data_IF_051928650533
#
_entry.id   IF_051928650533
#
_cell.length_a   1.000
_cell.length_b   1.000
_cell.length_c   1.000
_cell.angle_alpha   90.00
_cell.angle_beta   90.00
_cell.angle_gamma   90.00
#
_symmetry.space_group_name_H-M   'P 1'
#
loop_
_entity.id
_entity.type
_entity.pdbx_description
1 polymer ?
#
# COMPACT_ATOMS: atom_id res chain seq x y z
N UNK A 1 8.96 41.91 -63.33
CA UNK A 1 10.64 41.11 -63.11
C UNK A 1 11.50 42.04 -61.72
N UNK A 2 10.92 41.80 -60.59
CA UNK A 2 12.00 40.70 -59.99
C UNK A 2 12.90 41.15 -58.95
N UNK A 3 13.21 40.84 -57.85
CA UNK A 3 12.43 40.00 -56.73
C UNK A 3 13.20 40.41 -55.35
N UNK A 4 11.70 40.18 -54.02
CA UNK A 4 12.52 40.45 -52.61
C UNK A 4 13.06 38.95 -52.22
N UNK A 5 14.61 39.00 -51.61
CA UNK A 5 14.75 37.76 -50.65
C UNK A 5 14.62 38.68 -49.51
N UNK A 6 13.41 37.82 -48.91
CA UNK A 6 13.80 37.77 -47.31
C UNK A 6 14.42 36.40 -46.89
N UNK A 7 14.98 36.73 -46.23
CA UNK A 7 15.74 35.33 -45.39
C UNK A 7 14.55 35.17 -44.00
N UNK A 8 13.70 34.49 -43.41
CA UNK A 8 13.29 34.43 -42.75
C UNK A 8 13.83 33.00 -42.36
N UNK A 9 14.60 32.68 -41.36
CA UNK A 9 14.95 31.28 -40.41
C UNK A 9 14.08 30.60 -40.29
N UNK A 10 13.44 29.92 -40.67
CA UNK A 10 12.08 29.03 -40.26
C UNK A 10 12.78 27.72 -39.29
N UNK A 11 12.84 27.57 -38.11
CA UNK A 11 13.00 26.49 -37.52
C UNK A 11 11.11 25.34 -37.82
N UNK A 12 11.62 24.18 -37.89
CA UNK A 12 10.67 23.54 -38.21
C UNK A 12 9.46 23.08 -36.71
N UNK A 13 8.46 24.19 -36.51
CA UNK A 13 7.58 23.59 -35.91
C UNK A 13 7.38 21.94 -36.15
N UNK A 14 7.55 20.71 -35.72
CA UNK A 14 6.92 20.39 -35.82
C UNK A 14 5.48 19.81 -35.57
N UNK A 15 4.64 19.29 -36.23
CA UNK A 15 3.00 19.09 -36.37
C UNK A 15 2.84 18.44 -34.82
N UNK A 16 2.54 19.56 -33.84
CA UNK A 16 1.57 19.64 -33.01
C UNK A 16 0.35 19.27 -33.26
N UNK A 17 -0.14 18.36 -34.28
CA UNK A 17 -1.34 17.88 -34.33
C UNK A 17 -2.46 18.26 -33.68
N UNK A 18 -3.43 18.82 -34.16
CA UNK A 18 -4.93 19.33 -33.18
C UNK A 18 -5.08 18.48 -32.20
N UNK A 19 -4.89 18.35 -30.84
CA UNK A 19 -5.11 17.50 -29.80
C UNK A 19 -6.34 18.11 -29.23
N UNK A 20 -7.40 18.74 -29.72
CA UNK A 20 -8.46 19.82 -29.10
C UNK A 20 -9.72 18.23 -29.95
N UNK A 21 -9.06 17.50 -30.52
CA UNK A 21 -10.18 16.15 -31.12
C UNK A 21 -10.01 14.95 -30.31
N UNK A 22 -9.45 15.14 -29.46
CA UNK A 22 -9.34 13.31 -28.91
C UNK A 22 -11.12 13.42 -28.29
N UNK A 23 -11.63 12.57 -28.91
CA UNK A 23 -13.11 12.51 -28.57
C UNK A 23 -13.71 11.64 -27.39
N UNK A 24 -14.24 12.65 -26.21
CA UNK A 24 -14.25 12.43 -24.71
C UNK A 24 -14.94 10.96 -24.86
N UNK A 25 -15.64 10.34 -25.44
CA UNK A 25 -16.36 9.39 -25.24
C UNK A 25 -15.87 8.06 -25.59
N UNK A 26 -14.39 7.73 -26.90
CA UNK A 26 -14.28 6.99 -27.30
C UNK A 26 -13.29 5.50 -26.39
N UNK A 27 -13.22 4.45 -25.81
CA UNK A 27 -12.40 3.80 -24.49
C UNK A 27 -11.28 3.68 -25.25
N UNK A 28 -9.99 4.05 -24.20
CA UNK A 28 -9.24 3.86 -24.28
C UNK A 28 -8.25 2.54 -24.35
N UNK A 29 -7.32 2.36 -25.04
CA UNK A 29 -6.61 0.93 -25.25
C UNK A 29 -5.56 0.98 -24.03
N UNK A 30 -5.39 -0.04 -23.53
CA UNK A 30 -5.01 -0.28 -22.26
C UNK A 30 -3.62 -0.45 -22.24
N UNK A 31 -2.83 -0.22 -23.87
CA UNK A 31 -1.46 0.31 -23.65
C UNK A 31 -1.14 1.74 -24.18
N UNK A 32 -2.32 2.17 -23.91
CA UNK A 32 -2.12 3.78 -24.40
C UNK A 32 -0.94 4.41 -22.76
N UNK A 33 0.33 5.20 -23.43
CA UNK A 33 1.29 5.64 -23.16
C UNK A 33 0.77 6.55 -21.91
N UNK A 34 1.75 6.68 -20.78
CA UNK A 34 1.65 7.52 -19.44
C UNK A 34 1.60 9.37 -20.59
N UNK A 35 1.87 9.44 -21.42
CA UNK A 35 1.97 10.89 -21.93
C UNK A 35 0.29 10.67 -22.88
N UNK A 36 -0.29 9.81 -23.02
CA UNK A 36 -1.49 9.66 -23.50
C UNK A 36 -2.99 9.99 -22.46
N UNK A 37 -2.16 9.04 -21.48
CA UNK A 37 -3.07 9.53 -19.77
C UNK A 37 -2.90 10.52 -19.45
N UNK A 38 -1.40 11.41 -19.03
CA UNK A 38 -1.35 12.50 -19.19
C UNK A 38 -2.56 13.97 -19.93
N UNK A 39 -2.66 13.60 -21.21
CA UNK A 39 -3.42 14.51 -22.00
C UNK A 39 -4.88 14.45 -21.79
N UNK A 40 -5.29 13.18 -21.43
CA UNK A 40 -6.97 13.36 -20.85
C UNK A 40 -7.13 13.25 -19.37
N UNK A 41 -6.42 12.90 -18.73
CA UNK A 41 -6.71 12.95 -17.37
C UNK A 41 -5.68 13.89 -16.71
N UNK A 42 -4.82 14.52 -17.27
CA UNK A 42 -4.09 15.44 -16.44
C UNK A 42 -2.23 15.21 -15.79
N UNK A 43 -1.84 15.84 -15.46
CA UNK A 43 -0.48 15.39 -14.82
C UNK A 43 -0.37 14.53 -13.43
N UNK A 44 -1.48 14.54 -12.63
CA UNK A 44 -1.65 13.93 -10.98
C UNK A 44 -1.37 12.68 -11.54
N UNK A 45 -2.58 12.10 -13.11
CA UNK A 45 -2.71 10.59 -12.70
C UNK A 45 -1.38 10.32 -13.59
N UNK A 46 -0.89 10.82 -14.35
CA UNK A 46 0.78 10.34 -15.38
C UNK A 46 1.63 10.23 -14.46
N UNK A 47 2.02 11.24 -13.27
CA UNK A 47 2.70 11.05 -12.28
C UNK A 47 2.28 9.98 -11.35
N UNK A 48 0.76 9.33 -10.97
CA UNK A 48 0.68 8.32 -10.02
C UNK A 48 0.89 7.19 -10.74
N UNK A 49 0.73 6.91 -12.19
CA UNK A 49 1.47 5.61 -12.68
C UNK A 49 2.94 5.60 -12.74
N UNK A 50 3.73 6.79 -13.10
CA UNK A 50 5.36 6.82 -12.66
C UNK A 50 5.32 6.48 -11.50
N UNK A 51 5.11 6.81 -10.64
CA UNK A 51 5.49 6.43 -9.11
C UNK A 51 5.31 5.14 -8.92
N UNK A 52 4.03 4.23 -9.34
CA UNK A 52 4.08 2.78 -8.89
C UNK A 52 4.64 1.89 -9.90
N UNK A 53 5.21 2.95 -11.16
CA UNK A 53 6.21 2.01 -11.95
C UNK A 53 7.33 1.95 -11.44
N UNK A 54 8.09 3.45 -10.90
CA UNK A 54 9.20 3.10 -10.03
C UNK A 54 9.25 2.41 -8.77
N UNK A 55 8.28 2.81 -7.76
CA UNK A 55 7.85 1.30 -6.59
C UNK A 55 8.60 -0.40 -7.33
N UNK A 56 7.90 -0.70 -8.24
CA UNK A 56 7.45 -1.93 -8.70
C UNK A 56 8.76 -2.57 -9.25
N UNK A 57 10.06 -1.36 -10.28
CA UNK A 57 11.27 -1.43 -10.54
C UNK A 57 12.24 -1.46 -9.52
N UNK A 58 12.03 -1.09 -8.44
CA UNK A 58 12.86 -0.71 -7.50
C UNK A 58 12.40 -2.04 -6.43
N UNK A 59 11.41 -2.47 -5.97
CA UNK A 59 11.20 -3.92 -5.39
C UNK A 59 12.03 -5.24 -6.33
N UNK A 60 11.67 -5.16 -7.86
CA UNK A 60 12.09 -6.08 -8.36
C UNK A 60 13.22 -6.18 -8.37
N UNK A 61 14.29 -4.61 -8.64
CA UNK A 61 15.70 -4.87 -8.03
C UNK A 61 16.40 -5.36 -6.97
N UNK A 62 15.51 -4.78 -5.65
CA UNK A 62 15.96 -5.16 -4.30
C UNK A 62 15.39 -6.62 -4.05
N UNK A 63 14.22 -6.86 -4.48
CA UNK A 63 14.17 -8.80 -4.40
C UNK A 63 14.75 -9.53 -5.14
N UNK A 64 15.29 -9.35 -6.17
CA UNK A 64 16.06 -10.13 -6.85
C UNK A 64 17.82 -10.10 -6.53
N UNK A 65 17.71 -8.79 -5.81
CA UNK A 65 19.42 -8.63 -4.99
C UNK A 65 19.40 -9.58 -3.59
N UNK A 66 18.36 -9.70 -2.91
CA UNK A 66 17.81 -10.40 -1.61
C UNK A 66 17.93 -12.07 -2.32
N UNK A 67 17.15 -12.38 -3.34
CA UNK A 67 17.13 -14.14 -4.02
C UNK A 67 18.45 -14.58 -4.28
N UNK A 68 19.05 -13.39 -4.93
CA UNK A 68 20.48 -13.72 -5.25
C UNK A 68 21.54 -13.80 -4.02
N UNK A 69 21.44 -13.16 -3.01
CA UNK A 69 22.12 -13.49 -2.02
C UNK A 69 21.81 -14.33 -0.82
N UNK A 70 20.58 -14.42 -0.80
CA UNK A 70 19.69 -16.14 -0.24
C UNK A 70 19.93 -17.37 -1.05
N UNK A 71 20.14 -17.09 -2.35
CA UNK A 71 20.66 -18.64 -3.16
C UNK A 71 22.03 -18.83 -2.97
N UNK A 72 22.61 -18.20 -3.01
CA UNK A 72 24.66 -18.03 -2.30
C UNK A 72 24.45 -18.75 -1.29
N UNK A 73 23.02 -17.92 -0.08
CA UNK A 73 23.60 -18.97 1.37
C UNK A 73 22.97 -20.02 1.41
N UNK A 74 21.92 -20.43 0.54
CA UNK A 74 21.25 -21.53 0.79
C UNK A 74 21.88 -22.58 0.14
N UNK A 75 23.60 -22.57 -0.85
CA UNK A 75 24.23 -23.57 -1.41
C UNK A 75 25.10 -23.79 -0.37
N UNK A 76 25.31 -23.17 0.55
CA UNK A 76 26.15 -23.59 2.02
C UNK A 76 25.31 -23.55 2.84
N UNK A 77 23.76 -23.98 3.12
CA UNK A 77 23.03 -24.18 3.79
C UNK A 77 23.06 -25.71 3.73
N UNK A 78 23.50 -26.66 4.50
CA UNK A 78 23.25 -28.20 4.80
C UNK A 78 22.47 -29.06 4.61
N UNK A 79 21.30 -28.07 4.91
CA UNK A 79 20.19 -28.96 5.22
C UNK A 79 18.69 -28.67 4.66
N UNK A 80 18.21 -29.09 4.01
CA UNK A 80 16.60 -29.25 3.62
C UNK A 80 16.22 -30.08 3.25
N UNK A 81 15.03 -30.83 3.19
CA UNK A 81 14.40 -31.90 2.51
C UNK A 81 13.11 -31.37 2.07
N UNK A 82 13.10 -30.22 2.42
CA UNK A 82 11.70 -29.08 1.51
C UNK A 82 12.10 -28.27 1.01
N UNK A 83 12.01 -28.12 -0.06
CA UNK A 83 12.56 -27.10 -0.71
C UNK A 83 11.22 -25.85 -0.85
N UNK A 84 10.32 -25.43 0.00
CA UNK A 84 9.82 -24.45 0.52
C UNK A 84 10.10 -23.75 1.81
N UNK A 85 10.92 -24.40 2.84
CA UNK A 85 11.33 -23.81 4.06
C UNK A 85 12.64 -23.08 3.45
N UNK A 86 13.17 -23.21 2.32
CA UNK A 86 14.03 -22.05 2.10
C UNK A 86 12.93 -20.73 1.86
N UNK A 87 11.60 -20.75 1.26
CA UNK A 87 11.01 -19.06 1.34
C UNK A 87 11.27 -18.55 2.16
N UNK A 88 11.66 -18.87 3.32
CA UNK A 88 11.32 -18.55 5.05
C UNK A 88 13.11 -18.06 4.88
N UNK A 89 13.19 -17.58 6.34
CA UNK A 89 14.25 -17.56 7.12
C UNK A 89 14.92 -18.23 7.99
N UNK A 90 14.22 -19.66 8.03
CA UNK A 90 14.62 -20.67 8.52
C UNK A 90 15.93 -21.56 7.01
N UNK A 91 16.27 -20.66 6.63
CA UNK A 91 16.92 -21.24 5.06
C UNK A 91 18.46 -20.57 5.59
N UNK A 92 18.28 -19.63 6.12
CA UNK A 92 19.53 -19.23 6.93
C UNK A 92 20.33 -20.06 7.48
N UNK A 93 20.90 -21.77 7.16
CA UNK A 93 20.61 -22.59 7.91
C UNK A 93 22.24 -22.57 9.46
N UNK A 94 22.47 -23.44 10.17
CA UNK A 94 23.05 -23.52 11.60
C UNK A 94 24.46 -23.02 11.58
N UNK A 95 25.25 -22.10 11.98
CA UNK A 95 26.18 -21.84 12.50
C UNK A 95 27.02 -19.91 12.43
N UNK A 96 27.46 -19.99 12.74
CA UNK A 96 28.67 -18.80 12.79
C UNK A 96 28.52 -17.46 12.05
N UNK A 97 28.78 -18.57 10.79
CA UNK A 97 29.40 -17.59 9.50
C UNK A 97 28.20 -17.01 8.86
N UNK A 98 27.05 -17.98 8.63
CA UNK A 98 25.59 -17.39 8.72
C UNK A 98 24.91 -17.05 9.33
N UNK A 99 25.57 -16.99 10.60
CA UNK A 99 24.67 -15.21 11.36
C UNK A 99 25.11 -13.95 11.00
N UNK A 100 26.49 -13.61 10.75
CA UNK A 100 27.70 -12.72 10.51
C UNK A 100 26.85 -12.46 8.86
N UNK A 101 27.17 -12.91 7.96
CA UNK A 101 26.31 -12.99 6.64
C UNK A 101 24.54 -12.70 6.66
N UNK A 102 23.85 -12.98 7.38
CA UNK A 102 22.44 -12.65 7.25
C UNK A 102 22.33 -11.42 8.26
N UNK A 103 23.20 -11.09 9.18
CA UNK A 103 23.10 -9.47 9.72
C UNK A 103 23.53 -8.39 8.75
N UNK A 104 25.02 -9.00 8.16
CA UNK A 104 25.54 -7.96 7.31
C UNK A 104 24.14 -7.71 5.81
N UNK A 105 23.68 -8.67 5.16
CA UNK A 105 23.01 -8.76 4.63
C UNK A 105 21.61 -7.91 5.03
N UNK A 106 21.45 -8.07 5.92
CA UNK A 106 19.95 -7.40 6.54
C UNK A 106 20.17 -5.54 6.15
N UNK A 107 21.49 -5.15 7.32
CA UNK A 107 22.12 -4.26 7.43
C UNK A 107 21.98 -3.25 5.62
N UNK A 108 22.38 -4.32 4.93
CA UNK A 108 22.56 -3.54 3.41
C UNK A 108 21.30 -3.45 2.98
N UNK A 109 20.39 -4.48 3.24
CA UNK A 109 18.93 -4.53 2.97
C UNK A 109 18.53 -3.17 3.13
N UNK A 110 18.67 -2.99 4.72
CA UNK A 110 18.05 -1.37 5.26
C UNK A 110 18.72 0.03 4.56
N UNK A 111 20.30 -0.17 4.45
CA UNK A 111 20.58 1.17 3.92
C UNK A 111 20.31 1.38 1.97
N UNK A 112 19.77 -0.15 1.33
CA UNK A 112 19.43 0.03 0.07
C UNK A 112 17.91 0.57 0.50
N UNK A 113 16.85 -0.20 1.10
CA UNK A 113 15.55 0.51 1.08
C UNK A 113 15.68 2.02 1.68
N UNK A 114 16.37 2.48 2.71
CA UNK A 114 16.66 3.74 2.84
C UNK A 114 16.63 4.07 2.05
N UNK A 115 17.70 4.31 1.32
CA UNK A 115 17.81 5.17 -0.23
C UNK A 115 17.11 5.15 -1.28
N UNK A 116 15.54 4.05 -1.65
CA UNK A 116 14.63 4.18 -1.88
C UNK A 116 14.21 5.41 -2.28
N UNK A 117 13.76 6.20 -1.24
CA UNK A 117 12.81 7.17 -1.52
C UNK A 117 13.64 8.49 -1.42
N UNK A 118 14.83 8.94 -1.21
CA UNK A 118 16.13 9.62 -1.44
C UNK A 118 16.42 9.40 -2.85
N UNK A 119 16.40 8.56 -3.91
CA UNK A 119 16.69 8.29 -5.01
C UNK A 119 15.62 8.45 -5.87
N UNK A 120 14.54 8.11 -5.26
CA UNK A 120 13.24 8.61 -6.05
C UNK A 120 13.03 10.49 -6.19
N UNK A 121 13.44 11.09 -4.79
CA UNK A 121 13.44 12.55 -5.16
C UNK A 121 14.58 13.03 -6.14
N UNK A 122 15.35 12.35 -5.89
CA UNK A 122 16.76 12.96 -6.58
C UNK A 122 16.43 13.40 -8.00
N UNK A 123 15.97 11.53 -8.47
CA UNK A 123 16.00 11.13 -10.23
C UNK A 123 14.83 12.23 -10.62
N UNK A 124 13.62 12.04 -9.42
CA UNK A 124 12.37 12.54 -10.25
C UNK A 124 12.03 13.83 -10.51
N UNK A 125 12.92 14.75 -9.30
CA UNK A 125 12.58 16.10 -8.83
C UNK A 125 12.65 17.20 -9.84
N UNK A 126 13.58 16.96 -11.01
CA UNK A 126 14.16 18.19 -11.59
C UNK A 126 13.05 17.92 -13.39
N UNK A 127 12.29 16.42 -13.13
CA UNK A 127 11.61 16.65 -14.46
C UNK A 127 10.15 16.53 -14.29
N UNK A 128 9.73 16.50 -12.59
CA UNK A 128 8.42 16.86 -12.21
C UNK A 128 8.52 18.30 -12.19
N UNK A 129 9.63 19.05 -11.66
CA UNK A 129 9.90 20.50 -11.59
C UNK A 129 9.23 21.36 -13.00
N UNK A 130 9.77 20.53 -13.75
CA UNK A 130 9.79 20.89 -15.66
C UNK A 130 8.71 21.06 -16.10
N UNK A 131 8.10 19.59 -15.53
CA UNK A 131 6.35 19.47 -15.90
C UNK A 131 5.56 20.15 -14.98
N UNK A 132 5.74 20.34 -13.96
CA UNK A 132 5.03 21.01 -13.15
C UNK A 132 4.73 22.68 -14.27
N UNK A 133 6.18 23.31 -14.14
CA UNK A 133 6.15 24.40 -14.77
C UNK A 133 6.03 24.64 -16.48
N UNK A 134 5.41 23.51 -16.89
CA UNK A 134 4.91 23.48 -18.59
C UNK A 134 3.14 23.56 -18.35
N UNK A 135 2.86 23.47 -16.70
CA UNK A 135 1.38 23.49 -17.30
C UNK A 135 0.82 24.34 -16.24
N UNK A 136 1.97 24.99 -15.29
CA UNK A 136 1.76 26.61 -14.78
C UNK A 136 0.88 27.35 -15.93
N UNK A 137 2.42 27.14 -17.04
CA UNK A 137 2.56 28.52 -17.92
C UNK A 137 1.27 28.45 -18.73
N UNK A 138 0.95 26.88 -19.20
CA UNK A 138 -0.67 26.51 -19.55
C UNK A 138 -1.75 26.83 -19.03
N UNK A 139 -2.05 26.82 -17.66
CA UNK A 139 -2.34 27.38 -16.69
C UNK A 139 -2.82 29.26 -16.75
N UNK A 140 -1.42 29.78 -16.77
CA UNK A 140 -1.32 31.10 -17.16
C UNK A 140 -2.24 32.15 -18.68
N UNK A 141 -1.76 31.12 -19.80
CA UNK A 141 -2.39 31.43 -20.96
C UNK A 141 -3.42 31.01 -21.35
N UNK A 142 -4.19 29.82 -20.63
CA UNK A 142 -5.26 29.21 -21.64
C UNK A 142 -6.55 29.14 -20.38
N UNK A 143 -7.50 30.31 -20.31
CA UNK A 143 -8.82 29.93 -19.19
C UNK A 143 -9.31 29.14 -19.61
N UNK A 144 -9.58 28.45 -20.80
CA UNK A 144 -10.44 26.87 -21.24
C UNK A 144 -9.48 25.91 -20.28
N UNK A 145 -8.21 25.73 -20.29
CA UNK A 145 -7.39 25.09 -19.77
C UNK A 145 -7.60 24.74 -18.03
N UNK A 146 -7.43 26.50 -17.59
CA UNK A 146 -8.03 26.53 -16.62
C UNK A 146 -9.49 25.75 -15.88
N UNK A 147 -10.33 25.80 -16.43
CA UNK A 147 -11.65 24.94 -16.56
C UNK A 147 -11.64 23.84 -16.66
N UNK A 148 -10.93 23.15 -17.49
CA UNK A 148 -10.70 21.60 -17.64
C UNK A 148 -9.76 21.04 -15.93
N UNK A 149 -9.22 21.86 -15.15
CA UNK A 149 -8.44 21.56 -14.38
C UNK A 149 -9.32 21.74 -13.33
N UNK A 150 -9.20 20.74 -12.34
CA UNK A 150 -10.05 20.50 -11.03
C UNK A 150 -9.35 21.35 -9.93
N UNK A 151 -9.31 22.59 -9.79
CA UNK A 151 -8.88 23.53 -8.60
C UNK A 151 -9.54 22.54 -7.35
N UNK A 152 -8.82 22.39 -6.75
CA UNK A 152 -9.36 22.01 -5.22
C UNK A 152 -10.77 22.78 -4.70
N UNK A 153 -10.26 24.10 -5.11
CA UNK A 153 -11.82 25.25 -4.80
C UNK A 153 -12.79 25.52 -5.64
N UNK A 154 -13.08 24.40 -6.59
CA UNK A 154 -14.38 24.41 -7.21
C UNK A 154 -15.45 23.10 -6.84
N UNK A 155 -14.87 22.12 -5.98
CA UNK A 155 -15.32 21.40 -4.87
C UNK A 155 -16.37 22.38 -3.56
N UNK A 156 -15.20 23.47 -3.70
CA UNK A 156 -15.74 24.18 -2.28
C UNK A 156 -16.73 25.38 -2.54
N UNK A 157 -17.05 25.12 -4.05
CA UNK A 157 -18.35 26.36 -4.58
C UNK A 157 -19.20 25.58 -4.40
N UNK A 158 -19.62 24.14 -4.63
CA UNK A 158 -20.93 23.64 -4.80
C UNK A 158 -21.20 23.47 -3.65
N UNK A 159 -20.86 24.02 -1.84
CA UNK A 159 -21.54 23.94 -0.98
C UNK A 159 -22.09 23.04 -0.09
N UNK A 160 -22.04 21.72 -0.62
CA UNK A 160 -22.79 20.63 -0.02
C UNK A 160 -21.94 19.99 1.17
N UNK A 161 -20.84 20.28 1.51
CA UNK A 161 -20.38 20.17 2.52
C UNK A 161 -19.65 20.54 3.42
N UNK A 162 -19.15 21.83 3.21
CA UNK A 162 -18.88 23.42 3.60
C UNK A 162 -19.95 24.01 4.32
N UNK A 163 -20.41 24.24 5.61
CA UNK A 163 -20.54 24.87 6.46
C UNK A 163 -20.17 26.16 6.54
N UNK A 164 -19.84 26.87 6.18
CA UNK A 164 -19.68 28.81 5.89
C UNK A 164 -19.77 28.92 7.47
N UNK A 165 -19.81 28.17 8.40
CA UNK A 165 -19.85 28.29 10.28
C UNK A 165 -19.03 29.04 10.61
N UNK A 166 -19.34 30.17 11.51
CA UNK A 166 -18.55 30.81 12.37
C UNK A 166 -18.40 29.98 13.63
N UNK A 167 -17.97 28.38 13.29
CA UNK A 167 -17.65 27.93 14.79
C UNK A 167 -15.61 28.20 14.68
N UNK A 168 -15.89 28.63 16.33
CA UNK A 168 -14.94 28.95 16.29
C UNK A 168 -13.48 27.85 16.42
N UNK A 169 -12.54 28.42 16.38
CA UNK A 169 -11.42 27.51 16.18
C UNK A 169 -10.93 26.07 17.32
N UNK A 170 -11.25 26.58 18.33
CA UNK A 170 -11.23 25.64 19.52
C UNK A 170 -12.41 24.78 19.33
N UNK A 171 -13.68 24.80 18.68
CA UNK A 171 -15.00 23.69 18.53
C UNK A 171 -14.06 23.01 17.77
N UNK A 172 -13.75 23.18 16.52
CA UNK A 172 -13.07 22.76 15.39
C UNK A 172 -12.17 21.62 16.18
N UNK A 173 -10.88 22.21 16.90
CA UNK A 173 -9.79 20.88 17.46
C UNK A 173 -10.91 20.27 18.24
N UNK A 174 -11.74 20.19 19.13
CA UNK A 174 -12.44 19.44 19.70
C UNK A 174 -13.05 18.56 19.38
N UNK A 175 -13.87 18.99 17.81
CA UNK A 175 -14.72 17.62 16.94
C UNK A 175 -13.45 16.95 16.48
N UNK A 176 -12.42 17.28 16.06
CA UNK A 176 -11.36 16.94 15.79
C UNK A 176 -10.93 15.41 16.51
N UNK A 177 -10.17 15.84 18.03
CA UNK A 177 -10.08 15.24 19.28
C UNK A 177 -11.22 13.73 19.28
N UNK A 178 -12.40 14.08 19.65
CA UNK A 178 -13.41 13.79 19.48
C UNK A 178 -13.75 12.42 18.36
N UNK A 179 -13.48 12.87 16.92
CA UNK A 179 -13.09 12.02 15.62
C UNK A 179 -12.21 11.12 16.07
N UNK A 180 -11.10 11.59 16.53
CA UNK A 180 -9.84 10.11 16.60
C UNK A 180 -10.12 9.74 17.78
N UNK A 181 -10.50 9.82 18.62
CA UNK A 181 -10.94 9.30 19.55
C UNK A 181 -12.30 7.71 19.04
N UNK A 182 -13.25 8.09 19.10
CA UNK A 182 -14.22 7.40 18.41
C UNK A 182 -13.38 6.47 17.34
N UNK A 183 -12.86 7.15 16.30
CA UNK A 183 -12.03 5.80 15.48
C UNK A 183 -11.00 5.22 15.81
N UNK A 184 -10.42 5.24 17.38
CA UNK A 184 -9.25 4.36 17.21
C UNK A 184 -10.23 3.81 17.97
N UNK A 185 -11.69 4.03 19.16
CA UNK A 185 -11.99 2.78 19.89
C UNK A 185 -12.56 1.80 18.96
N UNK A 186 -13.38 2.05 17.89
CA UNK A 186 -13.52 1.32 16.52
C UNK A 186 -12.45 0.02 15.99
N UNK A 187 -11.41 0.72 15.94
CA UNK A 187 -9.75 0.25 15.49
C UNK A 187 -9.76 -0.83 16.82
N UNK A 188 -9.71 -0.50 18.23
CA UNK A 188 -9.32 -1.45 18.90
C UNK A 188 -10.26 -2.62 19.22
N UNK A 189 -11.74 -2.29 19.03
CA UNK A 189 -13.06 -3.20 18.98
C UNK A 189 -12.83 -4.34 17.65
N UNK A 190 -12.22 -3.83 16.53
CA UNK A 190 -11.73 -5.04 15.71
C UNK A 190 -10.57 -5.81 15.85
N UNK A 191 -9.55 -5.09 16.78
CA UNK A 191 -8.07 -5.29 16.91
C UNK A 191 -8.49 -7.04 17.99
N UNK A 192 -9.10 -6.90 18.36
CA UNK A 192 -9.65 -7.58 19.95
C UNK A 192 -10.54 -8.41 19.61
N UNK A 193 -11.42 -8.40 18.24
CA UNK A 193 -12.07 -9.50 17.35
C UNK A 193 -11.05 -10.35 16.88
N UNK A 194 -9.84 -9.56 16.07
CA UNK A 194 -8.72 -10.34 15.50
C UNK A 194 -7.83 -11.33 16.54
N UNK A 195 -7.52 -10.79 17.99
CA UNK A 195 -6.85 -10.97 18.35
C UNK A 195 -7.84 -12.27 19.57
N UNK A 196 -8.97 -12.18 19.65
CA UNK A 196 -9.85 -13.64 19.97
C UNK A 196 -9.58 -14.78 19.28
N UNK A 197 -10.06 -14.56 17.85
CA UNK A 197 -9.62 -15.26 17.14
C UNK A 197 -8.33 -16.11 16.55
N UNK A 198 -6.71 -15.37 16.59
CA UNK A 198 -6.02 -16.25 16.66
C UNK A 198 -5.44 -16.72 17.95
N UNK A 199 -6.48 -16.32 19.01
CA UNK A 199 -6.17 -16.89 20.36
C UNK A 199 -6.84 -18.33 20.61
N UNK A 200 -7.70 -18.46 19.96
CA UNK A 200 -9.03 -19.57 19.72
C UNK A 200 -8.32 -20.57 18.35
N UNK A 201 -6.87 -20.19 17.46
CA UNK A 201 -6.46 -21.04 16.25
C UNK A 201 -5.86 -22.07 16.91
N UNK A 202 -6.53 -23.29 17.03
CA UNK A 202 -6.06 -25.03 17.36
C UNK A 202 -4.53 -25.17 16.94
N UNK A 203 -4.08 -25.42 18.25
CA UNK A 203 -2.42 -25.32 17.68
C UNK A 203 -2.37 -26.84 16.26
N UNK A 204 -1.14 -25.95 15.50
CA UNK A 204 -1.05 -26.85 13.95
C UNK A 204 -0.52 -28.11 14.23
N UNK A 205 0.31 -28.07 15.30
CA UNK A 205 0.60 -29.47 15.90
C UNK A 205 -0.43 -31.03 16.08
N UNK A 206 -1.63 -30.54 16.90
CA UNK A 206 -2.77 -30.84 16.78
C UNK A 206 -3.57 -31.55 15.47
N UNK A 207 -3.91 -31.03 14.46
CA UNK A 207 -4.12 -31.01 12.95
C UNK A 207 -3.18 -31.59 12.28
N UNK A 208 -1.78 -31.33 12.22
CA UNK A 208 -0.64 -31.78 11.49
C UNK A 208 -0.31 -33.46 12.16
N UNK A 209 -0.73 -33.88 13.11
CA UNK A 209 -0.33 -35.24 14.00
C UNK A 209 -1.65 -35.55 13.44
N UNK A 210 -3.01 -35.06 13.49
CA UNK A 210 -4.07 -35.87 12.44
C UNK A 210 -3.85 -36.01 11.29
N UNK A 211 -3.67 -35.52 10.54
CA UNK A 211 -3.64 -35.45 9.38
C UNK A 211 -2.07 -36.31 8.91
N UNK A 212 -0.55 -36.29 9.46
CA UNK A 212 0.23 -37.74 9.45
C UNK A 212 -0.40 -38.82 10.03
N UNK A 213 -0.97 -38.82 10.89
CA UNK A 213 -2.04 -40.08 11.32
C UNK A 213 -2.60 -40.26 10.38
N UNK A 214 -3.37 -39.75 9.27
CA UNK A 214 -4.06 -40.24 7.82
C UNK A 214 -3.29 -40.84 6.69
N UNK A 215 -1.55 -40.84 6.71
CA UNK A 215 -0.51 -41.33 5.77
C UNK A 215 -0.83 -40.52 4.26
N UNK A 216 -1.50 -39.41 4.50
CA UNK A 216 -1.47 -38.32 3.34
C UNK A 216 -0.55 -37.71 3.74
N UNK A 217 0.85 -37.81 2.64
CA UNK A 217 2.11 -37.04 2.22
C UNK A 217 1.46 -35.66 1.76
N UNK A 218 0.36 -35.24 2.23
CA UNK A 218 0.18 -33.58 1.89
C UNK A 218 1.16 -32.63 2.86
N UNK A 219 2.30 -32.70 2.22
CA UNK A 219 3.09 -31.68 2.62
C UNK A 219 2.75 -30.07 2.12
N UNK A 220 1.79 -29.23 2.84
CA UNK A 220 1.29 -28.35 2.04
C UNK A 220 1.34 -27.68 3.16
N UNK A 221 2.15 -26.77 4.36
CA UNK A 221 2.20 -26.01 5.48
C UNK A 221 2.22 -24.57 4.90
N UNK A 222 2.11 -24.40 3.92
CA UNK A 222 1.70 -22.90 2.96
C UNK A 222 0.80 -21.73 3.06
N UNK A 223 -0.44 -22.67 3.85
CA UNK A 223 -1.44 -22.04 3.91
C UNK A 223 -2.59 -22.58 4.97
N UNK A 224 -2.32 -22.05 6.28
CA UNK A 224 -3.29 -22.33 7.41
C UNK A 224 -5.01 -21.62 6.85
N UNK A 225 -6.16 -22.41 6.90
CA UNK A 225 -7.23 -22.37 6.49
C UNK A 225 -7.54 -20.70 7.52
N UNK A 226 -6.95 -20.87 8.80
CA UNK A 226 -6.79 -19.83 9.69
C UNK A 226 -6.70 -18.39 9.03
N UNK A 227 -5.22 -18.35 8.53
CA UNK A 227 -4.72 -17.33 8.12
C UNK A 227 -4.86 -16.75 7.02
N UNK A 228 -5.82 -17.99 5.87
CA UNK A 228 -6.99 -17.18 4.85
C UNK A 228 -8.11 -16.55 5.57
N UNK A 229 -8.61 -17.03 6.67
CA UNK A 229 -9.82 -16.43 7.30
C UNK A 229 -9.62 -15.43 7.87
N UNK A 230 -8.43 -15.16 8.73
CA UNK A 230 -7.86 -13.73 9.07
C UNK A 230 -7.55 -13.04 7.96
N UNK A 231 -7.17 -12.91 6.79
CA UNK A 231 -6.85 -12.63 5.70
C UNK A 231 -8.27 -11.80 5.47
N UNK A 232 -8.92 -12.80 5.56
CA UNK A 232 -10.68 -12.54 4.66
C UNK A 232 -11.12 -11.51 5.62
N UNK A 233 -10.97 -11.61 6.39
CA UNK A 233 -11.86 -11.02 8.11
C UNK A 233 -10.73 -9.07 7.95
N UNK A 234 -9.60 -9.43 7.80
CA UNK A 234 -8.72 -8.13 7.91
C UNK A 234 -9.07 -7.14 6.52
N UNK A 235 -9.43 -7.96 5.31
CA UNK A 235 -9.75 -7.43 4.19
C UNK A 235 -11.32 -6.44 4.80
N UNK A 236 -12.56 -7.47 5.52
CA UNK A 236 -13.35 -7.23 5.26
C UNK A 236 -13.66 -5.61 6.44
N UNK A 237 -12.73 -6.01 7.75
CA UNK A 237 -12.30 -4.75 8.40
C UNK A 237 -11.94 -3.60 7.93
N UNK A 238 -10.85 -4.02 6.97
CA UNK A 238 -10.49 -2.49 6.25
C UNK A 238 -11.23 -1.84 5.48
N UNK A 239 -12.63 -2.78 4.96
CA UNK A 239 -13.93 -2.11 4.34
C UNK A 239 -14.58 -1.18 5.22
N UNK A 240 -15.27 -2.07 6.27
CA UNK A 240 -15.56 -1.26 7.28
C UNK A 240 -15.05 0.13 8.02
N UNK A 241 -13.44 -0.16 8.00
CA UNK A 241 -13.02 1.16 8.67
C UNK A 241 -12.93 2.45 7.92
N UNK A 242 -12.44 1.72 6.38
CA UNK A 242 -13.09 2.80 5.28
C UNK A 242 -13.44 3.89 5.23
N UNK A 243 -14.80 3.03 5.31
CA UNK A 243 -16.55 3.89 6.13
C UNK A 243 -16.42 4.35 7.28
N UNK A 244 -16.18 3.86 8.37
CA UNK A 244 -15.95 5.09 9.77
C UNK A 244 -14.87 5.65 9.69
N UNK A 245 -13.92 5.95 9.16
CA UNK A 245 -12.84 7.16 9.09
C UNK A 245 -13.55 8.32 8.01
N UNK A 246 -14.51 7.68 6.97
CA UNK A 246 -15.60 8.84 6.15
C UNK A 246 -15.89 9.65 7.17
N UNK A 247 -17.10 8.65 7.86
CA UNK A 247 -17.80 9.62 8.31
C UNK A 247 -17.77 10.13 9.83
N UNK A 248 -16.54 9.68 10.24
CA UNK A 248 -15.73 10.36 11.60
C UNK A 248 -15.10 11.97 10.90
N UNK A 249 -14.57 11.65 9.98
CA UNK A 249 -14.09 12.75 8.97
C UNK A 249 -15.17 13.68 8.94
N UNK A 250 -16.14 13.54 8.40
CA UNK A 250 -17.24 14.57 8.43
C UNK A 250 -17.71 15.00 9.37
N UNK A 251 -17.35 14.63 10.55
CA UNK A 251 -17.83 15.48 11.93
C UNK A 251 -16.95 16.58 12.10
N UNK A 252 -15.88 16.18 11.93
CA UNK A 252 -14.72 17.19 11.97
C UNK A 252 -15.20 18.39 11.32
N UNK A 253 -15.65 18.67 10.15
CA UNK A 253 -16.60 20.46 9.76
C UNK A 253 -14.75 21.08 9.23
N UNK A 254 -14.35 20.29 8.12
CA UNK A 254 -13.06 21.13 7.70
C UNK A 254 -13.55 22.26 7.02
N UNK A 255 -12.58 23.18 6.74
CA UNK A 255 -12.45 24.16 6.02
C UNK A 255 -12.38 24.09 4.81
N UNK A 256 -12.07 22.91 3.96
CA UNK A 256 -11.34 22.96 2.45
C UNK A 256 -11.44 21.28 2.72
N UNK A 257 -11.70 20.75 1.30
CA UNK A 257 -12.27 19.33 0.67
C UNK A 257 -10.71 18.87 1.33
N UNK A 258 -9.26 19.15 0.79
CA UNK A 258 -8.35 18.66 0.89
C UNK A 258 -7.83 18.40 2.24
N UNK A 259 -8.10 19.47 3.49
CA UNK A 259 -7.81 18.68 4.65
C UNK A 259 -8.96 17.62 5.01
N UNK A 260 -10.34 17.75 4.61
CA UNK A 260 -10.80 16.48 4.84
C UNK A 260 -10.36 15.61 4.72
N UNK A 261 -9.83 15.11 3.17
CA UNK A 261 -9.24 14.10 2.46
C UNK A 261 -8.02 13.69 3.42
N UNK A 262 -6.88 14.13 3.73
CA UNK A 262 -6.10 14.30 4.61
C UNK A 262 -6.47 13.49 5.83
N UNK A 263 -7.36 14.60 6.64
CA UNK A 263 -7.32 13.54 7.85
C UNK A 263 -8.46 12.19 8.08
N UNK A 264 -9.05 11.61 6.74
CA UNK A 264 -10.07 10.81 6.57
C UNK A 264 -8.82 9.97 6.24
N UNK A 265 -7.56 10.05 5.31
CA UNK A 265 -6.70 9.37 4.69
C UNK A 265 -5.48 8.66 5.96
N UNK A 266 -5.19 9.61 6.82
CA UNK A 266 -4.67 9.48 7.97
C UNK A 266 -5.17 8.56 8.75
N UNK A 267 -6.15 8.87 9.21
CA UNK A 267 -7.01 8.10 9.95
C UNK A 267 -7.00 6.45 10.04
N UNK A 268 -7.42 6.19 8.38
CA UNK A 268 -7.31 5.33 7.50
C UNK A 268 -6.25 4.65 7.73
N UNK A 269 -5.05 5.25 7.53
CA UNK A 269 -3.60 4.65 7.80
C UNK A 269 -3.25 4.11 9.07
N UNK A 270 -3.32 4.55 10.03
CA UNK A 270 -3.29 4.60 10.77
C UNK A 270 -4.06 3.21 11.83
N UNK A 271 -5.20 3.04 11.40
CA UNK A 271 -5.91 1.89 12.24
C UNK A 271 -5.67 0.93 11.17
N UNK A 272 -5.67 0.86 9.82
CA UNK A 272 -5.15 -0.57 8.97
C UNK A 272 -3.51 -0.64 9.38
N UNK A 273 -2.75 0.17 9.88
CA UNK A 273 -1.72 -0.11 10.92
C UNK A 273 -1.58 -1.01 11.77
N UNK A 274 -2.36 -0.63 12.88
CA UNK A 274 -2.52 -1.17 14.38
C UNK A 274 -3.39 -2.49 14.12
N UNK A 275 -4.50 -2.62 13.47
CA UNK A 275 -5.56 -3.88 12.87
C UNK A 275 -3.95 -5.35 12.20
N UNK A 276 -3.27 -4.75 11.48
CA UNK A 276 -1.99 -5.39 10.75
C UNK A 276 -1.15 -6.25 12.37
N UNK A 277 -0.83 -5.00 12.70
CA UNK A 277 -0.61 -5.23 13.76
C UNK A 277 -0.50 -6.00 15.20
N UNK A 278 -2.28 -5.77 15.08
CA UNK A 278 -2.45 -6.67 16.39
C UNK A 278 -2.03 -8.11 16.36
N UNK A 279 -2.55 -8.55 14.63
CA UNK A 279 -2.60 -9.53 14.55
C UNK A 279 -1.04 -10.19 15.05
N UNK A 280 0.30 -9.87 14.14
CA UNK A 280 1.72 -9.62 14.38
C UNK A 280 2.01 -9.91 16.00
N UNK A 281 1.66 -8.83 16.96
CA UNK A 281 1.98 -8.86 18.38
C UNK A 281 0.86 -10.18 19.11
N UNK A 282 -0.03 -10.70 18.19
CA UNK A 282 -0.65 -11.55 19.12
C UNK A 282 0.37 -12.82 18.56
N UNK A 283 0.25 -12.99 17.51
CA UNK A 283 1.10 -14.19 17.07
C UNK A 283 1.99 -14.71 17.95
N UNK A 284 2.94 -13.29 18.18
CA UNK A 284 4.46 -13.38 18.68
C UNK A 284 3.72 -13.92 20.26
N UNK A 285 2.87 -13.26 21.02
CA UNK A 285 2.63 -13.54 22.11
C UNK A 285 1.71 -14.91 22.76
N UNK A 286 0.81 -15.26 22.21
CA UNK A 286 0.47 -16.67 22.31
C UNK A 286 1.45 -17.41 21.53
N UNK A 287 2.58 -17.68 20.75
CA UNK A 287 3.63 -18.82 20.38
C UNK A 287 5.01 -18.70 21.04
N UNK A 288 4.68 -18.00 22.76
CA UNK A 288 5.92 -17.56 23.41
C UNK A 288 7.46 -18.66 23.41
N UNK A 289 6.21 -20.19 23.17
CA UNK A 289 6.82 -21.41 24.20
C UNK A 289 7.16 -22.51 22.84
N UNK A 290 7.00 -22.09 21.67
CA UNK A 290 6.59 -23.33 20.55
C UNK A 290 7.71 -22.86 19.52
N UNK A 291 9.29 -22.87 19.67
CA UNK A 291 10.04 -23.15 18.76
C UNK A 291 10.49 -21.89 17.53
N UNK A 292 10.78 -21.95 16.77
CA UNK A 292 11.42 -20.68 16.01
C UNK A 292 10.26 -19.59 15.52
N UNK A 293 9.11 -18.69 16.15
CA UNK A 293 8.26 -17.54 15.64
C UNK A 293 8.32 -17.26 13.90
N UNK A 294 9.28 -16.96 13.84
CA UNK A 294 10.12 -16.22 12.93
C UNK A 294 9.29 -16.50 11.26
N UNK A 295 9.51 -18.04 11.03
CA UNK A 295 8.77 -18.72 9.83
C UNK A 295 7.12 -18.66 9.92
N UNK A 296 6.65 -19.18 10.78
CA UNK A 296 4.81 -19.41 10.75
C UNK A 296 4.75 -17.64 10.83
N UNK A 297 5.21 -16.67 11.16
CA UNK A 297 4.96 -15.05 11.18
C UNK A 297 5.25 -15.24 9.96
N UNK A 298 6.37 -15.62 9.17
CA UNK A 298 6.50 -14.92 7.52
C UNK A 298 5.41 -15.81 6.88
N UNK A 299 5.04 -17.14 6.57
CA UNK A 299 4.05 -17.49 6.01
C UNK A 299 2.32 -16.81 6.25
N UNK A 300 2.24 -16.29 7.74
CA UNK A 300 1.40 -15.47 8.15
C UNK A 300 1.57 -13.83 7.21
N UNK A 301 2.72 -13.78 7.14
CA UNK A 301 2.71 -12.27 6.08
C UNK A 301 2.34 -12.53 4.83
N UNK A 302 3.41 -13.46 4.23
CA UNK A 302 3.19 -14.11 3.00
C UNK A 302 1.64 -14.41 2.89
N UNK A 303 0.56 -14.91 3.21
CA UNK A 303 -0.95 -15.03 3.36
C UNK A 303 -1.61 -14.17 2.97
N UNK A 304 -1.56 -12.85 4.22
CA UNK A 304 -2.31 -11.44 4.08
C UNK A 304 -1.70 -10.70 2.86
N UNK A 305 -0.09 -10.20 2.59
CA UNK A 305 -0.12 -10.30 1.37
C UNK A 305 -0.28 -10.52 0.44
N UNK A 306 -0.62 -11.76 0.05
CA UNK A 306 -1.02 -12.47 -1.14
C UNK A 306 -2.72 -12.53 -1.71
N UNK A 307 -3.54 -12.54 0.17
CA UNK A 307 -4.87 -12.07 0.18
C UNK A 307 -5.00 -10.58 -0.29
N UNK A 308 -4.64 -9.58 0.68
CA UNK A 308 -4.93 -8.55 0.07
C UNK A 308 -4.38 -7.98 -1.35
N UNK A 309 -3.76 -8.41 -2.35
CA UNK A 309 -3.85 -8.09 -3.51
C UNK A 309 -4.53 -9.24 -4.03
N UNK A 310 -4.82 -10.34 -4.03
CA UNK A 310 -5.94 -11.00 -4.78
C UNK A 310 -7.36 -9.96 -4.32
N UNK A 311 -7.83 -10.03 -3.18
CA UNK A 311 -9.08 -9.27 -2.95
C UNK A 311 -9.13 -8.19 -3.43
N UNK A 312 -7.75 -7.18 -3.20
CA UNK A 312 -8.34 -5.78 -3.24
C UNK A 312 -8.05 -5.08 -4.61
N UNK A 313 -7.09 -6.25 -5.65
CA UNK A 313 -7.71 -6.48 -7.18
C UNK A 313 -8.92 -6.65 -7.75
N UNK A 314 -9.35 -7.86 -6.82
CA UNK A 314 -10.52 -8.44 -7.41
C UNK A 314 -11.85 -7.93 -7.37
N UNK A 315 -11.89 -6.60 -6.13
CA UNK A 315 -12.78 -6.19 -5.67
C UNK A 315 -12.66 -4.94 -6.28
N UNK A 316 -11.53 -4.85 -6.29
CA UNK A 316 -11.36 -3.23 -7.02
C UNK A 316 -12.05 -2.71 -8.44
N UNK A 317 -11.75 -3.76 -9.28
CA UNK A 317 -12.33 -4.13 -10.99
C UNK A 317 -14.17 -4.42 -10.55
N UNK A 318 -14.05 -5.74 -9.47
CA UNK A 318 -15.69 -5.92 -9.64
C UNK A 318 -15.86 -4.79 -8.89
N UNK A 319 -16.15 -4.37 -8.02
CA UNK A 319 -17.23 -2.84 -7.68
C UNK A 319 -17.71 -2.27 -8.54
N UNK A 320 -16.78 -1.55 -9.42
CA UNK A 320 -17.17 -1.00 -10.69
C UNK A 320 -17.47 -1.52 -11.67
N UNK A 321 -17.25 -2.83 -12.02
CA UNK A 321 -18.33 -3.21 -13.08
C UNK A 321 -19.77 -3.92 -12.13
N UNK A 322 -19.94 -4.30 -11.15
CA UNK A 322 -21.09 -4.66 -10.62
C UNK A 322 -22.10 -3.14 -10.70
N UNK A 323 -21.78 -2.31 -10.69
CA UNK A 323 -22.48 -0.63 -10.64
C UNK A 323 -22.49 -0.13 -11.79
N UNK A 324 -21.68 -1.08 -12.82
CA UNK A 324 -21.65 -0.33 -14.25
C UNK A 324 -22.89 -0.93 -15.05
N UNK A 325 -22.93 -2.27 -14.64
CA UNK A 325 -24.00 -2.98 -15.41
C UNK A 325 -25.36 -3.93 -14.40
N UNK A 326 -25.44 -3.29 -13.12
CA UNK A 326 -26.37 -3.74 -12.28
C UNK A 326 -26.72 -2.04 -11.44
N UNK A 327 -27.59 -1.11 -12.39
CA UNK A 327 -27.99 -0.28 -12.02
C UNK A 327 -29.20 -0.17 -11.16
N UNK A 328 -29.81 -1.16 -10.06
CA UNK A 328 -30.35 -1.90 -9.38
C UNK A 328 -29.85 -1.38 -7.96
N UNK A 329 -28.51 -2.15 -7.95
CA UNK A 329 -27.65 -2.08 -6.87
C UNK A 329 -27.17 -0.84 -6.84
N UNK A 330 -26.76 0.01 -7.49
CA UNK A 330 -26.40 1.46 -7.49
C UNK A 330 -27.66 2.38 -6.68
N UNK A 331 -28.87 1.59 -6.81
CA UNK A 331 -30.39 2.65 -6.98
C UNK A 331 -30.68 2.15 -5.36
N UNK A 332 -30.11 0.76 -4.89
CA UNK A 332 -30.20 0.54 -3.39
C UNK A 332 -29.64 1.01 -2.83
N UNK A 333 -28.18 0.99 -2.60
CA UNK A 333 -26.98 1.83 -2.31
C UNK A 333 -27.38 3.51 -1.87
N UNK A 334 -28.00 4.09 -3.06
CA UNK A 334 -28.89 5.59 -3.00
C UNK A 334 -29.82 5.37 -2.01
N UNK A 335 -30.72 4.39 -1.80
CA UNK A 335 -32.00 4.01 -0.77
C UNK A 335 -31.38 3.74 0.83
N UNK A 336 -30.10 3.06 0.85
CA UNK A 336 -29.35 2.99 2.07
C UNK A 336 -28.75 4.34 2.67
N UNK A 337 -28.00 5.02 1.94
CA UNK A 337 -27.34 6.02 2.04
C UNK A 337 -28.17 6.97 2.54
N UNK A 338 -29.48 7.31 2.09
CA UNK A 338 -30.31 8.24 2.19
C UNK A 338 -31.16 8.09 3.67
N UNK A 339 -31.11 6.66 3.77
CA UNK A 339 -32.13 6.34 5.43
C UNK A 339 -30.89 6.82 6.03
N UNK A 340 -29.42 6.54 6.25
CA UNK A 340 -28.46 6.88 7.31
C UNK A 340 -28.14 7.94 7.20
N UNK A 341 -28.58 8.65 6.38
CA UNK A 341 -28.08 10.20 6.29
C UNK A 341 -28.94 10.84 5.85
N UNK A 342 -29.90 11.07 6.96
CA UNK A 342 -31.51 12.45 6.73
C UNK A 342 -30.77 13.11 6.15
N UNK A 343 -30.20 13.95 6.84
CA UNK A 343 -29.65 15.43 6.87
C UNK A 343 -28.53 15.81 5.47
N UNK A 344 -28.42 14.48 4.20
CA UNK A 344 -27.47 14.86 3.11
C UNK A 344 -28.54 15.00 1.68
N UNK A 345 -30.43 14.82 2.35
CA UNK A 345 -31.17 14.93 1.35
C UNK A 345 -30.78 15.74 -0.02
N UNK A 346 -30.39 17.08 -0.01
CA UNK A 346 -30.67 17.65 -1.00
C UNK A 346 -29.08 17.96 -2.10
N UNK A 347 -28.01 17.27 -1.40
CA UNK A 347 -26.77 17.87 -2.19
C UNK A 347 -26.31 16.33 -2.63
N UNK A 348 -26.66 15.03 -3.01
CA UNK A 348 -26.56 13.93 -3.67
C UNK A 348 -26.68 13.83 -5.39
N UNK A 349 -25.71 15.09 -6.15
CA UNK A 349 -25.82 14.58 -7.27
C UNK A 349 -25.98 12.68 -7.73
N UNK A 350 -26.48 12.77 -8.97
CA UNK A 350 -26.17 11.90 -9.66
C UNK A 350 -25.05 11.15 -10.16
N UNK A 351 -24.23 11.80 -10.41
CA UNK A 351 -22.83 12.14 -10.61
C UNK A 351 -21.76 11.41 -9.43
N UNK A 352 -22.32 11.89 -8.35
CA UNK A 352 -21.47 11.56 -7.08
C UNK A 352 -21.05 10.32 -6.58
N UNK A 353 -22.10 9.32 -7.43
CA UNK A 353 -22.29 7.87 -7.22
C UNK A 353 -21.28 7.16 -8.42
N UNK A 354 -21.36 7.77 -9.55
CA UNK A 354 -20.26 7.13 -10.14
C UNK A 354 -18.86 6.67 -9.71
N UNK A 355 -18.05 6.08 -10.00
CA UNK A 355 -16.75 5.51 -9.96
C UNK A 355 -15.76 6.39 -10.43
N UNK A 356 -15.29 7.33 -9.37
CA UNK A 356 -14.09 8.25 -9.33
C UNK A 356 -13.09 7.56 -9.28
N UNK A 357 -12.23 8.25 -9.83
CA UNK A 357 -10.16 7.38 -9.79
C UNK A 357 -10.14 8.89 -8.55
N UNK A 358 -9.99 8.43 -7.46
CA UNK A 358 -9.60 8.84 -6.29
C UNK A 358 -8.06 8.51 -6.22
N UNK A 359 -7.06 9.29 -6.82
CA UNK A 359 -5.53 9.29 -6.95
C UNK A 359 -5.33 9.16 -5.14
N UNK A 360 -5.43 9.90 -4.11
CA UNK A 360 -5.51 10.19 -3.19
C UNK A 360 -5.39 8.72 -2.26
N UNK A 361 -6.40 7.87 -2.85
CA UNK A 361 -6.60 6.52 -2.51
C UNK A 361 -6.30 5.64 -3.12
N UNK A 362 -5.90 5.28 -4.64
CA UNK A 362 -4.72 4.95 -4.76
C UNK A 362 -3.30 5.11 -4.48
N UNK A 363 -2.80 5.87 -4.24
CA UNK A 363 -1.60 6.05 -3.22
C UNK A 363 -1.46 5.43 -2.42
N UNK A 364 -2.44 5.81 -1.34
CA UNK A 364 -2.72 5.06 0.16
C UNK A 364 -2.83 3.94 -0.07
N UNK A 365 -3.34 2.86 -0.82
CA UNK A 365 -3.30 1.29 -1.18
C UNK A 365 -1.93 1.17 -1.66
N UNK A 366 -0.85 1.63 -2.43
CA UNK A 366 0.98 1.88 -2.57
C UNK A 366 1.20 1.27 -1.22
N UNK A 367 0.94 2.85 -0.82
CA UNK A 367 1.62 3.54 0.68
C UNK A 367 1.31 1.86 1.83
N UNK A 368 0.32 1.44 1.79
CA UNK A 368 0.46 0.86 2.98
C UNK A 368 0.55 -1.03 2.21
N UNK A 369 0.91 -1.16 1.04
CA UNK A 369 1.17 -2.40 0.29
C UNK A 369 3.21 -2.48 0.85
N UNK A 370 3.30 -1.61 0.49
CA UNK A 370 4.70 -1.31 0.12
C UNK A 370 5.17 -1.34 2.04
N UNK A 371 4.25 -1.13 3.41
CA UNK A 371 4.85 -1.01 4.64
C UNK A 371 3.96 -2.76 4.94
N UNK A 372 3.30 -3.33 4.04
CA UNK A 372 3.39 -4.72 4.39
C UNK A 372 4.67 -5.43 3.68
N UNK A 373 4.91 -4.85 2.71
CA UNK A 373 5.94 -6.13 1.94
C UNK A 373 7.51 -5.49 2.41
N UNK A 374 7.75 -4.49 2.92
CA UNK A 374 8.68 -4.41 3.82
C UNK A 374 9.02 -4.73 5.19
N UNK A 375 7.79 -4.76 6.06
CA UNK A 375 7.52 -6.13 7.60
C UNK A 375 8.24 -6.94 7.10
N UNK A 376 7.56 -7.66 6.10
CA UNK A 376 7.32 -9.22 5.87
C UNK A 376 8.65 -9.47 5.25
N UNK A 377 9.47 -8.81 4.30
CA UNK A 377 10.78 -9.34 3.60
C UNK A 377 11.82 -9.21 4.54
N UNK A 378 11.75 -8.94 6.04
CA UNK A 378 12.91 -9.67 6.68
C UNK A 378 12.82 -11.18 7.34
N UNK A 379 12.08 -11.64 7.37
CA UNK A 379 11.24 -13.18 7.49
C UNK A 379 10.99 -13.91 6.40
N UNK A 380 10.52 -13.52 5.13
CA UNK A 380 10.46 -14.01 4.01
C UNK A 380 10.83 -13.08 2.77
N UNK A 381 12.34 -13.65 2.30
CA UNK A 381 13.20 -12.73 1.45
C UNK A 381 12.11 -12.74 -0.01
N UNK A 382 11.40 -13.66 -0.03
CA UNK A 382 10.66 -13.73 -1.32
C UNK A 382 9.17 -12.78 -1.17
N UNK A 383 9.38 -12.01 0.04
CA UNK A 383 7.95 -11.05 -0.11
C UNK A 383 8.05 -9.87 -1.36
N UNK A 384 9.51 -9.37 -1.06
CA UNK A 384 9.71 -8.47 -2.16
C UNK A 384 9.24 -8.31 -3.87
N UNK A 385 9.75 -9.61 -4.08
CA UNK A 385 9.76 -10.40 -5.66
C UNK A 385 7.68 -10.21 -5.50
N UNK A 386 7.59 -10.55 -4.71
CA UNK A 386 5.60 -11.14 -4.88
C UNK A 386 5.41 -9.79 -4.82
N UNK A 387 5.82 -8.70 -3.79
CA UNK A 387 5.57 -6.92 -3.95
C UNK A 387 5.54 -6.71 -5.06
N UNK A 388 6.70 -6.80 -6.21
CA UNK A 388 6.74 -6.34 -7.32
C UNK A 388 6.21 -6.73 -8.47
N UNK A 389 5.44 -7.99 -8.28
CA UNK A 389 4.23 -8.65 -9.12
C UNK A 389 3.07 -7.87 -9.05
N UNK A 390 2.58 -7.97 -7.24
CA UNK A 390 1.74 -6.87 -6.74
C UNK A 390 1.31 -5.26 -7.07
N UNK A 391 2.86 -4.91 -7.64
CA UNK A 391 2.56 -3.85 -8.25
C UNK A 391 2.40 -3.37 -9.58
N UNK A 392 3.14 -5.17 -10.18
CA UNK A 392 2.69 -4.82 -12.09
C UNK A 392 1.52 -5.12 -12.34
N UNK A 393 0.46 -6.10 -11.47
CA UNK A 393 -1.01 -6.62 -11.48
C UNK A 393 -1.79 -4.93 -11.12
N UNK A 394 -1.19 -4.24 -10.11
CA UNK A 394 -1.92 -3.00 -9.41
C UNK A 394 -1.98 -1.91 -10.69
N UNK A 395 -0.80 -1.88 -11.70
CA UNK A 395 -0.65 -1.28 -12.61
C UNK A 395 -1.48 -1.40 -13.65
N UNK A 396 -2.28 -2.97 -14.05
CA UNK A 396 -2.80 -3.20 -15.20
C UNK A 396 -3.90 -2.58 -14.54
N UNK A 397 -4.81 -2.97 -13.56
CA UNK A 397 -5.87 -2.97 -13.03
C UNK A 397 -5.91 -1.46 -12.73
N UNK A 398 -5.52 -0.97 -12.04
CA UNK A 398 -6.20 0.98 -11.95
C UNK A 398 -5.95 1.01 -13.72
N UNK A 399 -5.08 1.01 -14.39
CA UNK A 399 -4.95 1.31 -15.54
C UNK A 399 -6.56 0.96 -16.38
N UNK A 400 -6.94 -0.48 -16.55
CA UNK A 400 -8.35 -0.65 -16.84
C UNK A 400 -9.28 0.19 -15.62
N UNK A 401 -9.52 0.03 -14.93
CA UNK A 401 -10.43 0.78 -13.52
C UNK A 401 -10.55 2.48 -14.31
N UNK A 402 -9.43 3.31 -14.78
CA UNK A 402 -9.17 4.56 -15.17
C UNK A 402 -9.86 4.66 -16.58
N UNK A 403 -9.42 3.57 -17.77
CA UNK A 403 -9.93 3.51 -19.06
C UNK A 403 -11.03 3.29 -19.05
N UNK A 404 -11.73 1.97 -18.30
CA UNK A 404 -13.07 1.26 -18.75
C UNK A 404 -14.09 1.77 -17.91
N UNK A 405 -14.05 1.95 -16.17
CA UNK A 405 -14.80 1.86 -15.41
C UNK A 405 -14.87 3.26 -14.84
N UNK A 406 -14.09 4.46 -14.71
CA UNK A 406 -14.22 5.84 -14.27
C UNK A 406 -14.23 6.85 -15.10
N UNK A 407 -15.22 7.40 -14.71
CA UNK A 407 -15.58 8.71 -15.75
C UNK A 407 -14.72 9.83 -15.64
N UNK A 408 -14.67 10.66 -16.72
CA UNK A 408 -13.25 11.12 -16.76
C UNK A 408 -13.54 12.82 -15.87
N UNK A 409 -12.98 12.53 -14.93
CA UNK A 409 -12.56 13.58 -13.95
C UNK A 409 -11.90 14.46 -14.33
N UNK A 410 -12.18 16.12 -13.90
CA UNK A 410 -11.25 17.23 -14.23
C UNK A 410 -9.77 16.54 -14.02
N UNK A 411 -8.75 17.32 -14.62
CA UNK A 411 -7.59 16.86 -15.06
C UNK A 411 -6.64 17.29 -13.58
N UNK A 412 -6.11 16.65 -12.45
CA UNK A 412 -5.41 17.04 -11.21
C UNK A 412 -4.02 17.30 -11.41
N UNK A 413 -4.13 18.39 -10.60
CA UNK A 413 -2.84 19.37 -10.74
C UNK A 413 -1.73 18.23 -9.85
N UNK A 414 -0.52 18.04 -10.25
CA UNK A 414 0.27 17.13 -9.87
C UNK A 414 1.09 17.81 -8.79
N UNK A 415 1.76 17.55 -7.64
CA UNK A 415 2.63 17.82 -7.12
C UNK A 415 2.76 16.77 -5.51
N UNK A 416 2.86 15.49 -5.73
CA UNK A 416 3.05 14.52 -4.43
C UNK A 416 4.21 14.12 -4.26
N UNK A 417 5.75 14.72 -5.09
CA UNK A 417 7.01 14.33 -5.03
C UNK A 417 7.49 14.60 -3.57
N UNK A 418 7.28 15.35 -2.91
CA UNK A 418 8.14 15.31 -1.66
C UNK A 418 7.29 14.28 -0.27
N UNK A 419 5.98 14.18 -0.91
CA UNK A 419 4.90 13.35 0.15
C UNK A 419 5.35 11.78 -0.37
N UNK A 420 5.68 11.46 -1.41
CA UNK A 420 5.82 10.07 -1.97
C UNK A 420 7.42 10.00 -1.31
N UNK A 421 8.28 10.60 -1.30
CA UNK A 421 10.00 10.56 -1.12
C UNK A 421 9.50 10.30 0.69
N UNK A 422 8.81 11.05 1.29
CA UNK A 422 8.96 11.42 2.94
C UNK A 422 8.13 10.10 2.81
N UNK A 423 7.00 9.34 2.48
CA UNK A 423 6.53 8.44 2.44
C UNK A 423 7.02 6.95 2.50
N UNK A 424 8.14 6.55 0.90
CA UNK A 424 8.92 5.84 1.78
C UNK A 424 9.87 5.30 2.45
N UNK A 425 10.50 6.57 2.71
CA UNK A 425 11.37 7.09 4.08
C UNK A 425 10.96 6.75 5.11
N UNK A 426 9.49 7.17 5.64
CA UNK A 426 8.43 6.87 6.90
C UNK A 426 7.93 5.44 6.95
N UNK A 427 7.79 4.98 5.71
CA UNK A 427 7.36 3.58 5.71
C UNK A 427 8.53 2.76 5.98
N UNK A 428 9.44 2.80 5.54
CA UNK A 428 10.49 2.06 5.71
C UNK A 428 11.18 2.04 6.77
N UNK A 429 11.44 3.12 7.70
CA UNK A 429 12.03 3.65 9.12
C UNK A 429 10.62 2.81 9.85
N UNK A 430 9.22 3.11 9.73
CA UNK A 430 8.33 2.51 10.60
C UNK A 430 8.29 0.80 10.68
N UNK A 431 8.65 0.44 9.20
CA UNK A 431 8.73 -1.41 8.93
C UNK A 431 9.86 -1.94 10.18
N UNK A 432 10.97 -0.95 10.45
CA UNK A 432 12.18 -1.17 10.75
C UNK A 432 12.35 -1.22 12.51
N UNK A 433 11.26 -0.76 12.74
CA UNK A 433 11.30 -0.16 14.25
C UNK A 433 10.14 -0.53 14.96
N UNK A 434 9.41 -1.12 13.97
CA UNK A 434 7.90 -1.72 14.75
C UNK A 434 8.09 -3.55 15.24
N UNK A 435 7.94 -3.61 17.03
CA UNK A 435 7.95 -4.45 17.24
C UNK A 435 6.50 -5.63 16.47
N UNK A 436 6.52 -6.99 16.69
CA UNK A 436 7.88 -7.72 17.43
C UNK A 436 8.71 -8.09 16.04
N UNK A 437 8.30 -7.98 14.43
CA UNK A 437 8.44 -8.59 13.12
C UNK A 437 9.81 -7.57 12.54
N UNK A 438 9.67 -6.42 13.05
CA UNK A 438 10.27 -4.76 12.22
C UNK A 438 12.00 -5.43 12.31
N UNK A 439 12.36 -5.00 11.11
CA UNK A 439 13.83 -5.32 11.51
C UNK A 439 14.89 -5.14 12.17
N UNK A 440 14.87 -4.30 12.94
CA UNK A 440 15.75 -3.83 14.09
C UNK A 440 15.51 -4.80 15.06
N UNK A 441 14.48 -5.36 15.26
CA UNK A 441 14.08 -6.36 16.50
C UNK A 441 14.59 -7.70 15.95
N UNK A 442 14.24 -7.96 14.44
CA UNK A 442 15.19 -9.57 14.13
C UNK A 442 16.46 -9.38 13.88
N UNK A 443 17.06 -8.17 13.92
CA UNK A 443 18.49 -7.45 13.47
C UNK A 443 19.67 -7.63 15.21
N UNK A 444 18.35 -7.20 16.20
CA UNK A 444 19.36 -6.74 17.57
C UNK A 444 19.21 -8.05 18.06
N UNK A 445 18.27 -9.27 18.24
CA UNK A 445 18.50 -10.54 18.82
C UNK A 445 18.95 -10.04 19.87
N UNK A 446 19.93 -10.84 20.10
CA UNK A 446 20.45 -11.02 21.13
C UNK A 446 21.05 -9.69 21.93
N UNK A 447 21.40 -8.40 21.50
CA UNK A 447 21.94 -7.59 22.18
C UNK A 447 20.93 -6.61 23.36
N UNK A 448 19.50 -7.52 23.36
CA UNK A 448 18.80 -7.00 24.51
C UNK A 448 17.92 -9.08 25.45
N UNK A 449 18.77 -9.21 25.16
CA UNK A 449 19.00 -10.85 26.14
C UNK A 449 18.69 -10.74 27.26
N UNK A 450 17.93 -9.57 28.07
CA UNK A 450 17.23 -9.29 29.16
C UNK A 450 15.59 -9.69 29.08
N UNK A 451 15.68 -9.26 27.65
CA UNK A 451 14.11 -9.13 27.17
C UNK A 451 12.89 -10.44 26.60
N UNK A 452 14.07 -11.21 26.12
CA UNK A 452 14.08 -12.40 24.38
C UNK A 452 14.42 -13.37 24.61
N UNK A 453 14.75 -13.79 25.40
CA UNK A 453 15.58 -15.83 25.64
C UNK A 453 14.89 -16.34 24.26
N UNK A 454 13.59 -15.93 23.86
CA UNK A 454 13.27 -16.91 23.22
C UNK A 454 12.52 -16.50 21.32
N UNK A 455 13.44 -15.72 20.69
CA UNK A 455 13.02 -15.35 19.72
C UNK A 455 13.44 -16.21 18.52
N UNK A 456 14.50 -16.94 18.22
CA UNK A 456 14.78 -18.75 18.22
C UNK A 456 15.80 -19.11 18.91
N UNK A 457 15.81 -20.53 18.76
CA UNK A 457 16.25 -20.88 20.10
C UNK A 457 17.83 -20.96 19.69
N UNK A 458 19.03 -20.81 20.25
CA UNK A 458 20.56 -20.25 19.76
C UNK A 458 21.05 -22.05 19.10
N UNK A 459 20.03 -22.98 19.32
CA UNK A 459 19.96 -24.10 18.35
C UNK A 459 20.37 -24.20 16.81
N UNK A 460 19.78 -22.91 16.24
CA UNK A 460 19.28 -22.91 14.84
C UNK A 460 20.70 -21.61 14.48
N UNK A 461 21.72 -21.20 15.09
CA UNK A 461 22.71 -20.84 14.62
C UNK A 461 24.22 -21.62 15.69
N UNK A 462 23.97 -22.57 16.32
CA UNK A 462 24.70 -23.42 16.74
C UNK A 462 25.17 -24.41 16.12
N UNK A 463 26.85 -24.22 15.65
CA UNK A 463 27.76 -25.27 15.10
C UNK A 463 27.48 -25.99 16.64
N UNK A 464 27.73 -27.41 15.75
CA UNK A 464 27.87 -28.92 16.47
C UNK A 464 29.53 -28.63 17.53
N UNK A 465 30.58 -27.76 17.13
CA UNK A 465 31.25 -27.49 17.75
C UNK A 465 31.40 -26.52 18.58
N UNK A 466 31.48 -27.05 20.29
CA UNK A 466 31.32 -26.98 21.82
C UNK A 466 32.46 -25.72 21.35
N UNK A 467 32.43 -23.87 21.27
CA UNK A 467 33.69 -23.43 21.67
C UNK A 467 32.87 -22.40 21.82
N UNK A 468 33.16 -21.75 23.57
CA UNK A 468 32.19 -20.83 24.12
C UNK A 468 32.23 -19.21 23.01
N UNK A 469 31.09 -18.90 23.24
CA UNK A 469 31.55 -17.22 23.10
C UNK A 469 29.62 -17.01 23.09
N UNK A 470 29.20 -16.09 23.81
CA UNK A 470 28.00 -15.67 24.32
C UNK A 470 27.06 -16.64 25.02
N UNK A 471 26.91 -16.63 26.17
CA UNK A 471 25.71 -16.86 27.12
C UNK A 471 24.55 -16.16 26.81
N UNK A 472 23.70 -17.73 26.00
CA UNK A 472 22.19 -17.88 26.20
C UNK A 472 22.22 -18.53 27.59
#
# INVERSE_FOLDING_TARGET
MSEEVKNKTEQPVENISDCSKIDKNKPMSLFSTNFVLRQRFGLGIALYFDFLYYVLVSDLVIGAGIVFVWSIQSEFASVTSNPLTLLYIEAYGSGQFNYYFFFVTNILFFIVCLGQGLYYYITRRNIIKREYEKEKMLMDIDEDFVQQINMPTERDKDGSMIEKGRSSWFIRKIWKIISYFIFIVFTLIFCTILVVIIKFKPDQESIQRFVDSQMQQINFPLFSFYDILVSVLLFVFYQILRIVAQLVSLIERHKKYIGYVKDRTIKYFIGKIFLVMSIYITNRIVKVDVGCPLAPAGSTFFTVVLTDLVLTNFFGILFPFIKAHFPFISRFIKKICKCIMPCWKDSFDENDIAPQFEIESEYFEIYFRQFNILIGSTTSPILMLIGALSFAIEYACDKIKLTKFCYQTKKTPGMMIRFNQWFLTFTFVLAFILWPYGGFWIVSGDLFGLLNKNYCDCSLFRSKNNFLLMQC
#
